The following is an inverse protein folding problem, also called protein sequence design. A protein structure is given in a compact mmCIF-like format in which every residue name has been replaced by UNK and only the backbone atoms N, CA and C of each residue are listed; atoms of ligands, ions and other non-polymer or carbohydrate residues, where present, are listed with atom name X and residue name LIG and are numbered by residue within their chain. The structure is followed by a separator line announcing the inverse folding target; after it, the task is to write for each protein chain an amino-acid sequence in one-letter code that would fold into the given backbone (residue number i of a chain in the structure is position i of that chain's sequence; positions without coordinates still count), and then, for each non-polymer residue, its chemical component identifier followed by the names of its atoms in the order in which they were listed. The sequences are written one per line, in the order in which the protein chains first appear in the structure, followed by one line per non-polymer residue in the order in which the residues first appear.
data_IF_168872739270
#
_entry.id   IF_168872739270
#
_cell.length_a   1.000
_cell.length_b   1.000
_cell.length_c   1.000
_cell.angle_alpha   90.00
_cell.angle_beta   90.00
_cell.angle_gamma   90.00
#
_symmetry.space_group_name_H-M   'P 1'
#
loop_
_entity.id
_entity.type
_entity.pdbx_description
1 polymer ?
#
# COMPACT_ATOMS: atom_id res chain seq x y z
N UNK A 1 -48.89 0.96 34.33
CA UNK A 1 -50.49 0.02 34.46
C UNK A 1 -51.45 -0.62 34.14
N UNK A 2 -51.68 -1.97 34.20
CA UNK A 2 -52.65 -2.71 33.54
C UNK A 2 -54.23 -1.71 32.92
N UNK A 3 -54.73 -2.15 32.69
CA UNK A 3 -55.12 -4.20 32.13
C UNK A 3 -56.12 -4.18 31.00
N UNK A 4 -55.99 -5.34 30.24
CA UNK A 4 -57.04 -6.31 29.57
C UNK A 4 -58.21 -5.87 28.82
N UNK A 5 -59.02 -6.26 28.08
CA UNK A 5 -59.36 -6.80 26.40
C UNK A 5 -60.63 -6.60 26.33
N UNK A 6 -60.67 -6.70 24.77
CA UNK A 6 -61.93 -7.22 24.14
C UNK A 6 -61.67 -8.07 22.49
N UNK A 7 -62.04 -9.21 23.18
CA UNK A 7 -62.03 -10.40 21.91
C UNK A 7 -63.92 -10.36 21.63
N UNK A 8 -64.44 -11.29 20.64
CA UNK A 8 -64.00 -11.91 19.63
C UNK A 8 -64.16 -11.66 18.32
N UNK A 9 -63.46 -12.56 17.36
CA UNK A 9 -64.47 -13.83 16.57
C UNK A 9 -63.34 -14.65 16.14
N UNK A 10 -63.67 -15.99 15.94
CA UNK A 10 -62.46 -17.21 15.92
C UNK A 10 -62.72 -17.53 14.78
N UNK A 11 -62.46 -18.15 13.61
CA UNK A 11 -62.29 -19.71 13.02
C UNK A 11 -61.61 -19.65 12.32
N UNK A 12 -60.85 -21.11 12.55
CA UNK A 12 -60.05 -22.10 11.84
C UNK A 12 -59.52 -21.88 10.52
N UNK A 13 -58.60 -22.79 10.44
CA UNK A 13 -57.19 -23.56 11.20
C UNK A 13 -55.61 -23.82 10.20
N UNK A 14 -54.60 -23.76 11.08
CA UNK A 14 -53.34 -24.32 10.35
C UNK A 14 -54.09 -26.07 9.90
N UNK A 15 -52.89 -26.25 9.20
CA UNK A 15 -51.44 -25.92 8.62
C UNK A 15 -50.47 -25.78 7.81
N UNK A 16 -49.29 -25.97 7.01
CA UNK A 16 -48.32 -26.57 7.55
C UNK A 16 -46.96 -26.16 6.75
N UNK A 17 -45.70 -25.87 7.26
CA UNK A 17 -44.39 -26.14 6.36
C UNK A 17 -43.30 -24.96 7.81
N UNK A 18 -42.67 -26.05 8.10
CA UNK A 18 -40.96 -25.34 8.54
C UNK A 18 -39.92 -25.64 7.75
N UNK A 19 -38.78 -24.85 8.33
CA UNK A 19 -37.45 -25.20 7.78
C UNK A 19 -36.74 -24.48 6.19
N UNK A 20 -36.40 -23.09 6.33
CA UNK A 20 -35.00 -23.32 5.41
C UNK A 20 -34.68 -21.99 6.05
N UNK A 21 -33.78 -21.98 7.18
CA UNK A 21 -32.85 -20.72 7.44
C UNK A 21 -31.28 -20.83 6.60
N UNK A 22 -31.20 -20.45 5.57
CA UNK A 22 -30.32 -20.13 4.59
C UNK A 22 -29.41 -19.03 5.40
N UNK A 23 -27.97 -19.61 6.03
CA UNK A 23 -26.91 -18.66 6.45
C UNK A 23 -25.96 -17.70 5.65
N UNK A 24 -26.57 -16.75 4.67
CA UNK A 24 -25.42 -16.64 3.58
C UNK A 24 -24.40 -15.58 4.54
N UNK A 25 -23.18 -16.85 4.80
CA UNK A 25 -21.75 -16.09 4.87
C UNK A 25 -21.46 -15.77 3.70
N UNK A 26 -21.49 -14.30 3.42
CA UNK A 26 -20.65 -13.83 2.29
C UNK A 26 -18.85 -14.78 2.19
N UNK A 27 -18.39 -15.19 1.32
CA UNK A 27 -16.98 -15.75 1.66
C UNK A 27 -16.45 -14.42 1.47
N UNK A 28 -15.66 -13.78 2.42
CA UNK A 28 -14.80 -12.89 2.11
C UNK A 28 -13.20 -14.05 1.40
N UNK A 29 -12.79 -13.96 0.33
CA UNK A 29 -12.17 -14.32 -0.95
C UNK A 29 -11.23 -13.66 -0.41
N UNK A 30 -10.47 -13.55 0.14
CA UNK A 30 -8.60 -13.60 0.83
C UNK A 30 -7.90 -14.08 -0.69
N UNK A 31 -7.44 -13.19 -1.28
CA UNK A 31 -6.95 -13.62 -2.45
C UNK A 31 -5.74 -13.57 -1.83
N UNK A 32 -5.27 -14.78 -1.81
CA UNK A 32 -3.80 -15.33 -1.31
C UNK A 32 -2.83 -14.64 -2.44
N UNK A 33 -2.12 -13.72 -2.63
CA UNK A 33 -0.94 -12.94 -3.12
C UNK A 33 0.18 -13.82 -3.21
N UNK A 34 0.18 -15.00 -4.00
CA UNK A 34 1.25 -15.80 -4.17
C UNK A 34 2.06 -14.73 -4.55
N UNK A 35 3.19 -14.94 -3.10
CA UNK A 35 4.19 -13.84 -2.46
C UNK A 35 5.28 -13.92 -4.22
N UNK A 36 5.71 -12.72 -4.31
CA UNK A 36 6.70 -12.61 -5.90
C UNK A 36 7.65 -13.30 -5.38
N UNK A 37 8.70 -13.81 -6.25
CA UNK A 37 10.20 -14.65 -6.25
C UNK A 37 10.75 -13.00 -5.83
N UNK A 38 11.49 -13.03 -4.90
CA UNK A 38 12.56 -12.48 -3.68
C UNK A 38 13.31 -11.49 -5.23
N UNK A 39 13.76 -12.49 -6.41
CA UNK A 39 14.43 -12.45 -7.63
C UNK A 39 13.57 -11.21 -8.46
N UNK A 40 12.52 -11.50 -8.28
CA UNK A 40 11.77 -9.95 -9.27
C UNK A 40 11.80 -8.88 -8.58
N UNK A 41 12.59 -8.53 -6.98
CA UNK A 41 12.11 -7.41 -6.58
C UNK A 41 13.43 -6.23 -7.51
N UNK A 42 14.29 -6.15 -8.25
CA UNK A 42 14.85 -5.06 -8.61
C UNK A 42 14.46 -5.11 -9.79
N UNK A 43 13.59 -5.68 -10.35
CA UNK A 43 12.86 -4.83 -11.30
C UNK A 43 11.49 -4.49 -11.33
N UNK A 44 10.76 -4.99 -9.97
CA UNK A 44 9.31 -4.65 -9.75
C UNK A 44 9.83 -3.04 -8.80
N UNK A 45 11.03 -3.11 -7.97
CA UNK A 45 11.57 -1.62 -7.72
C UNK A 45 12.09 -0.85 -8.31
N UNK A 46 12.99 -1.00 -9.15
CA UNK A 46 12.76 0.15 -10.61
C UNK A 46 11.83 0.92 -11.45
N UNK A 47 10.88 -0.15 -11.51
CA UNK A 47 9.31 0.44 -12.23
C UNK A 47 8.30 1.44 -10.87
N UNK A 48 8.34 0.91 -9.85
CA UNK A 48 8.09 2.19 -8.98
C UNK A 48 8.82 3.15 -8.69
N UNK A 49 10.51 3.24 -8.77
CA UNK A 49 11.53 4.63 -8.79
C UNK A 49 11.08 5.24 -9.73
N UNK A 50 11.01 4.71 -10.96
CA UNK A 50 10.82 5.53 -12.52
C UNK A 50 9.13 6.32 -12.37
N UNK A 51 8.00 5.50 -11.74
CA UNK A 51 6.76 5.81 -11.76
C UNK A 51 6.52 7.00 -10.49
N UNK A 52 7.39 6.97 -9.89
CA UNK A 52 7.08 7.87 -8.47
C UNK A 52 8.02 9.18 -8.91
N UNK A 53 9.33 8.74 -9.24
CA UNK A 53 10.31 9.88 -9.60
C UNK A 53 9.20 10.88 -10.70
N UNK A 54 8.59 10.62 -12.03
CA UNK A 54 8.03 11.33 -12.39
C UNK A 54 6.81 11.98 -11.49
N UNK A 55 6.21 11.24 -10.67
CA UNK A 55 5.04 11.67 -9.93
C UNK A 55 5.53 13.39 -8.83
N UNK A 56 6.29 12.59 -8.03
CA UNK A 56 7.10 13.63 -7.33
C UNK A 56 7.85 15.07 -8.18
N UNK A 57 8.49 15.00 -9.46
CA UNK A 57 9.33 15.73 -10.38
C UNK A 57 7.92 17.01 -10.46
N UNK A 58 6.25 16.22 -10.57
CA UNK A 58 5.45 16.94 -11.47
C UNK A 58 4.89 18.44 -9.33
N UNK A 59 5.07 16.79 -8.58
CA UNK A 59 4.18 17.72 -7.11
C UNK A 59 4.84 18.52 -6.53
N UNK A 60 6.52 18.29 -7.04
CA UNK A 60 7.60 19.51 -6.39
C UNK A 60 7.62 20.89 -7.38
N UNK A 61 7.60 20.59 -9.08
CA UNK A 61 7.21 21.82 -9.78
C UNK A 61 5.86 22.72 -9.44
N UNK A 62 4.93 21.79 -9.10
CA UNK A 62 3.26 22.94 -8.77
C UNK A 62 2.97 23.20 -7.69
N UNK A 63 4.08 22.38 -6.65
CA UNK A 63 4.01 22.69 -5.38
C UNK A 63 2.81 22.34 -4.98
N UNK A 64 2.24 20.82 -5.26
CA UNK A 64 1.09 19.83 -4.91
C UNK A 64 1.73 18.91 -3.73
N UNK A 65 1.27 19.21 -2.60
CA UNK A 65 1.27 18.55 -1.68
C UNK A 65 0.88 17.63 -1.77
N UNK A 66 -0.24 17.22 -1.93
CA UNK A 66 -1.61 16.09 -1.91
C UNK A 66 -1.06 15.12 -2.73
N UNK A 67 -0.87 15.53 -4.12
CA UNK A 67 0.03 14.63 -5.20
C UNK A 67 1.04 13.73 -4.15
N UNK A 68 2.10 14.75 -3.61
CA UNK A 68 2.87 13.64 -3.13
C UNK A 68 2.40 13.09 -2.04
N UNK A 69 1.92 13.38 -1.02
CA UNK A 69 1.00 12.41 -0.23
C UNK A 69 0.75 11.04 -0.93
N UNK A 70 0.10 11.20 -1.65
CA UNK A 70 -0.63 10.39 -2.50
C UNK A 70 0.73 9.55 -3.51
N UNK A 71 1.64 9.97 -3.60
CA UNK A 71 2.46 9.27 -4.10
C UNK A 71 3.63 8.34 -3.18
N UNK A 72 3.49 9.08 -2.00
CA UNK A 72 4.19 8.54 -0.61
C UNK A 72 3.25 6.95 -0.07
N UNK A 73 2.35 7.23 -0.34
CA UNK A 73 1.17 6.29 -0.36
C UNK A 73 1.25 5.02 -1.11
N UNK A 74 1.33 4.99 -3.02
CA UNK A 74 1.50 4.16 -3.19
C UNK A 74 3.44 3.69 -2.76
N UNK A 75 4.37 4.12 -3.09
CA UNK A 75 5.65 3.99 -1.80
C UNK A 75 5.58 2.71 -0.76
N UNK A 76 4.41 2.85 -0.19
CA UNK A 76 4.46 2.52 1.46
C UNK A 76 3.50 0.84 1.17
N UNK A 77 2.59 1.21 0.36
CA UNK A 77 1.91 0.15 -0.30
C UNK A 77 2.77 -1.22 -0.61
N UNK A 78 3.56 -0.51 -1.69
CA UNK A 78 4.60 -1.32 -2.41
C UNK A 78 5.75 -1.93 -1.09
N UNK A 79 6.48 -1.08 -0.04
CA UNK A 79 7.09 -1.41 0.98
C UNK A 79 6.80 -2.66 1.90
N UNK A 80 5.17 -2.72 1.94
CA UNK A 80 4.48 -3.34 2.93
C UNK A 80 4.27 -4.84 1.86
N UNK A 81 4.25 -5.19 0.73
CA UNK A 81 3.61 -6.11 0.00
C UNK A 81 4.99 -6.71 -0.17
N UNK A 82 6.42 -6.20 0.26
CA UNK A 82 7.71 -6.90 0.08
C UNK A 82 8.22 -7.15 1.11
N UNK A 83 7.23 -6.09 2.30
CA UNK A 83 7.77 -6.51 4.10
C UNK A 83 9.18 -6.19 4.58
N UNK A 84 9.65 -4.68 4.22
CA UNK A 84 10.95 -4.11 4.32
C UNK A 84 10.94 -3.30 5.13
N UNK A 85 9.57 -2.46 4.92
CA UNK A 85 9.47 -1.13 5.80
C UNK A 85 9.55 -1.29 7.33
N UNK A 86 9.03 -2.36 7.70
CA UNK A 86 8.26 -2.20 9.00
C UNK A 86 9.38 -3.42 9.91
N UNK A 87 9.11 -4.56 9.28
CA UNK A 87 10.36 -5.64 9.42
C UNK A 87 11.48 -6.27 9.23
N UNK A 88 11.80 -5.44 8.17
CA UNK A 88 13.55 -5.43 7.62
C UNK A 88 13.33 -6.95 6.79
N UNK A 89 12.88 -7.16 6.03
CA UNK A 89 12.61 -8.34 5.23
C UNK A 89 14.34 -9.06 4.98
N UNK A 90 14.83 -9.63 5.84
CA UNK A 90 16.69 -10.39 5.04
C UNK A 90 16.83 -10.85 4.00
N UNK A 91 15.54 -10.99 3.41
CA UNK A 91 15.61 -11.66 2.12
C UNK A 91 15.87 -10.75 1.07
N UNK A 92 15.59 -9.41 1.16
CA UNK A 92 15.97 -8.28 0.00
C UNK A 92 17.22 -7.33 0.75
N UNK A 93 18.07 -8.09 1.52
CA UNK A 93 19.37 -7.86 1.80
C UNK A 93 20.68 -7.56 0.63
N UNK A 94 20.74 -8.76 -0.06
CA UNK A 94 21.48 -8.53 -1.07
C UNK A 94 20.82 -7.28 -2.12
N UNK A 95 19.72 -7.05 -2.05
CA UNK A 95 18.89 -5.60 -2.95
C UNK A 95 19.42 -4.62 -2.39
N UNK A 96 20.05 -4.56 -0.99
CA UNK A 96 19.96 -2.81 -0.30
C UNK A 96 19.87 -1.56 -1.64
N UNK A 97 20.67 -1.59 -2.56
CA UNK A 97 20.14 -0.17 -3.40
C UNK A 97 19.38 -0.14 -3.64
N UNK A 98 18.04 -1.37 -4.09
CA UNK A 98 16.89 -1.40 -4.35
C UNK A 98 16.16 -0.61 -3.18
N UNK A 99 16.19 -1.23 -2.04
CA UNK A 99 15.17 -0.77 -1.31
C UNK A 99 16.27 0.76 -0.30
N UNK A 100 16.92 1.51 -0.58
CA UNK A 100 17.62 2.62 -0.23
C UNK A 100 17.42 3.18 -1.07
N UNK A 101 17.21 3.09 -2.29
CA UNK A 101 16.97 3.84 -3.70
C UNK A 101 15.16 4.72 -3.41
N UNK A 102 14.13 3.68 -3.08
CA UNK A 102 12.84 4.10 -2.78
C UNK A 102 12.82 4.58 -1.49
N UNK A 103 13.53 4.60 -0.09
CA UNK A 103 13.85 5.30 1.22
C UNK A 103 13.89 7.10 0.69
N UNK A 104 15.23 7.23 -0.55
CA UNK A 104 15.82 8.08 -0.65
C UNK A 104 15.00 9.00 -1.63
N UNK A 105 14.41 8.58 -2.30
CA UNK A 105 13.30 9.06 -3.40
C UNK A 105 12.28 10.08 -2.93
N UNK A 106 11.42 9.65 -1.61
CA UNK A 106 10.76 10.57 -1.11
C UNK A 106 11.44 11.47 -0.16
N UNK A 107 12.34 11.31 0.45
CA UNK A 107 13.19 12.24 1.53
C UNK A 107 13.97 13.06 0.50
N UNK A 108 14.34 12.66 -1.05
CA UNK A 108 14.92 14.15 -1.57
C UNK A 108 13.57 15.09 -2.43
N UNK A 109 12.55 14.09 -2.75
CA UNK A 109 11.23 15.05 -2.78
C UNK A 109 10.53 16.22 -2.23
N UNK A 110 10.71 15.07 -0.67
CA UNK A 110 10.60 16.23 0.46
C UNK A 110 11.46 17.34 0.87
N UNK A 111 12.74 17.10 0.46
CA UNK A 111 13.42 18.59 0.38
C UNK A 111 13.59 18.95 -0.51
N UNK A 112 12.98 19.19 -1.63
CA UNK A 112 13.06 20.09 -2.97
C UNK A 112 11.84 20.75 -2.23
N UNK A 113 10.46 20.05 -1.50
CA UNK A 113 9.29 21.17 -1.59
C UNK A 113 9.65 21.81 -0.46
N UNK A 114 10.51 21.41 0.56
CA UNK A 114 10.72 22.06 1.97
C UNK A 114 11.89 21.98 1.99
N UNK A 115 12.66 23.09 1.33
CA UNK A 115 14.47 22.84 1.58
C UNK A 115 14.97 23.56 3.08
N UNK A 116 13.92 23.62 3.91
CA UNK A 116 14.57 24.55 4.95
C UNK A 116 14.02 23.76 6.19
N UNK A 117 13.51 22.31 5.91
CA UNK A 117 13.47 21.35 6.69
C UNK A 117 15.37 20.96 7.38
N UNK A 118 15.06 20.57 8.51
CA UNK A 118 16.11 19.33 8.66
C UNK A 118 16.16 18.89 8.37
N UNK A 119 17.63 18.22 8.81
CA UNK A 119 17.49 16.74 7.67
C UNK A 119 18.02 16.83 6.07
N UNK A 120 18.02 17.90 5.38
CA UNK A 120 18.06 17.93 4.13
C UNK A 120 19.59 18.70 3.10
N UNK A 121 20.32 18.64 4.41
CA UNK A 121 21.83 18.62 4.01
C UNK A 121 22.69 18.06 4.51
N UNK A 122 23.75 17.46 4.02
CA UNK A 122 23.50 17.51 2.21
C UNK A 122 22.52 17.18 1.69
N UNK A 123 22.47 17.14 0.16
CA UNK A 123 21.65 16.92 -0.55
C UNK A 123 21.37 15.16 -0.85
N UNK A 124 20.52 14.18 -0.44
CA UNK A 124 19.99 12.78 -0.68
C UNK A 124 20.41 12.49 -1.99
N UNK A 125 20.22 13.60 -3.31
CA UNK A 125 20.13 13.21 -4.61
C UNK A 125 20.91 12.80 -5.40
N UNK A 126 22.78 12.32 -4.63
CA UNK A 126 23.32 11.86 -5.27
C UNK A 126 23.31 11.02 -5.00
N UNK A 127 23.06 10.40 -3.44
CA UNK A 127 23.02 8.83 -3.28
C UNK A 127 22.06 8.47 -3.88
N UNK A 128 21.00 9.05 -4.24
CA UNK A 128 19.84 8.66 -4.73
C UNK A 128 19.85 7.84 -6.25
N UNK A 129 20.83 9.10 -6.73
CA UNK A 129 20.92 8.48 -8.36
C UNK A 129 21.98 7.42 -8.48
N UNK A 130 22.76 7.22 -7.62
CA UNK A 130 24.08 5.73 -7.42
C UNK A 130 23.22 4.85 -7.23
N UNK A 131 21.88 4.53 -6.11
CA UNK A 131 21.07 3.95 -5.73
C UNK A 131 20.63 3.08 -6.79
N UNK A 132 20.11 3.97 -7.78
CA UNK A 132 19.10 3.79 -8.85
C UNK A 132 19.89 3.23 -9.58
N UNK A 133 20.88 3.50 -9.39
CA UNK A 133 22.09 2.88 -10.70
C UNK A 133 22.47 1.38 -10.43
N UNK A 134 22.86 1.38 -9.39
CA UNK A 134 23.07 -0.06 -8.92
C UNK A 134 21.82 -0.90 -8.99
N UNK A 135 20.75 -0.34 -8.31
CA UNK A 135 19.28 -1.41 -8.44
C UNK A 135 19.08 -1.73 -10.13
N UNK A 136 19.00 -0.71 -11.12
CA UNK A 136 19.23 -1.19 -12.67
C UNK A 136 20.28 -2.11 -12.81
N UNK A 137 21.75 -2.27 -12.41
CA UNK A 137 22.39 -3.44 -12.59
C UNK A 137 22.33 -4.53 -11.87
N UNK A 138 21.41 -5.12 -10.89
CA UNK A 138 21.11 -6.09 -10.19
C UNK A 138 19.11 -6.41 -10.95
N UNK A 139 19.12 -5.56 -11.66
CA UNK A 139 17.19 -6.02 -12.69
C UNK A 139 17.91 -6.18 -13.91
N UNK A 140 18.74 -6.51 -14.14
CA UNK A 140 19.58 -7.17 -15.33
C UNK A 140 19.39 -8.73 -15.79
N UNK A 141 19.13 -9.27 -16.41
CA UNK A 141 18.81 -11.01 -16.50
C UNK A 141 19.59 -11.74 -16.42
#
# INVERSE_FOLDING_TARGET
MTCIPLLPARFTTRPLSPLLAACALGAAATAAMAQADVRDFPGAALRLLQAEQAAIDRAVADRDRDQFEVSMARTLAFTEAWDFKSHANPALAPYAACTEAIADLHVTGLCRMLPAAEGCQPSPALRLAENIQRCRQLATP
#
